data_IF_323686514474
#
_entry.id   IF_323686514474
#
_cell.length_a   1.000
_cell.length_b   1.000
_cell.length_c   1.000
_cell.angle_alpha   90.00
_cell.angle_beta   90.00
_cell.angle_gamma   90.00
#
_symmetry.space_group_name_H-M   'P 1'
#
loop_
_entity.id
_entity.type
_entity.pdbx_description
1 polymer ?
#
# COMPACT_ATOMS: atom_id res chain seq x y z
N UNK A 1 14.57 16.83 -26.53
CA UNK A 1 13.55 17.52 -25.63
C UNK A 1 13.00 16.61 -24.52
N UNK A 2 14.20 16.23 -23.27
CA UNK A 2 14.22 16.02 -22.21
C UNK A 2 13.87 17.28 -21.31
N UNK A 3 14.09 18.24 -21.51
CA UNK A 3 14.07 19.26 -20.25
C UNK A 3 12.41 19.67 -19.58
N UNK A 4 11.19 19.21 -20.52
CA UNK A 4 10.10 19.45 -20.00
C UNK A 4 9.44 18.36 -19.37
N UNK A 5 9.95 16.89 -19.59
CA UNK A 5 9.69 15.86 -18.78
C UNK A 5 10.54 15.55 -17.46
N UNK A 6 11.72 15.74 -17.56
CA UNK A 6 12.80 15.99 -16.32
C UNK A 6 12.58 16.55 -15.51
N UNK A 7 12.77 18.32 -15.85
CA UNK A 7 13.26 19.42 -15.39
C UNK A 7 12.36 19.74 -14.07
N UNK A 8 10.98 19.50 -14.40
CA UNK A 8 9.78 20.08 -13.13
C UNK A 8 10.50 18.80 -11.55
N UNK A 9 10.58 17.62 -12.44
CA UNK A 9 11.41 16.56 -11.37
C UNK A 9 12.67 16.88 -10.54
N UNK A 10 13.67 17.34 -11.39
CA UNK A 10 14.86 17.22 -11.26
C UNK A 10 14.72 19.00 -9.96
N UNK A 11 13.98 20.01 -10.66
CA UNK A 11 13.68 21.00 -9.91
C UNK A 11 12.60 20.60 -8.09
N UNK A 12 11.88 19.74 -8.52
CA UNK A 12 11.27 19.34 -7.32
C UNK A 12 11.67 18.19 -6.07
N UNK A 13 13.11 17.59 -7.04
CA UNK A 13 14.26 17.04 -6.06
C UNK A 13 15.35 17.62 -5.62
N UNK A 14 15.31 19.13 -5.68
CA UNK A 14 16.38 19.92 -5.40
C UNK A 14 16.00 20.62 -4.11
N UNK A 15 14.55 21.57 -4.83
CA UNK A 15 13.55 22.34 -3.49
C UNK A 15 12.93 21.10 -2.40
N UNK A 16 13.01 19.71 -2.43
CA UNK A 16 11.99 19.37 -1.42
C UNK A 16 13.41 17.62 -1.45
N UNK A 17 14.69 17.91 -1.19
CA UNK A 17 15.23 16.82 -0.94
C UNK A 17 15.35 16.37 0.35
N UNK A 18 15.47 17.30 1.64
CA UNK A 18 14.87 16.64 2.54
C UNK A 18 13.59 15.77 2.99
N UNK A 19 12.99 16.29 2.48
CA UNK A 19 11.27 15.57 2.12
C UNK A 19 11.60 13.96 1.72
N UNK A 20 12.30 14.14 0.60
CA UNK A 20 12.60 12.88 0.23
C UNK A 20 13.34 12.20 1.36
N UNK A 21 14.75 12.46 1.52
CA UNK A 21 15.62 11.82 2.31
C UNK A 21 15.11 11.18 3.81
N UNK A 22 13.72 11.99 4.00
CA UNK A 22 13.16 11.50 5.16
C UNK A 22 11.98 10.57 5.32
N UNK A 23 11.55 10.28 3.61
CA UNK A 23 11.04 9.38 3.48
C UNK A 23 9.34 9.84 3.99
N UNK A 24 9.49 11.60 4.18
CA UNK A 24 7.92 12.29 4.34
C UNK A 24 6.87 12.33 3.05
N UNK A 25 7.79 12.43 1.85
CA UNK A 25 7.14 12.87 0.41
C UNK A 25 5.71 12.06 0.34
N UNK A 26 5.73 10.57 1.45
CA UNK A 26 4.05 10.25 1.24
C UNK A 26 3.03 10.58 1.66
N UNK A 27 3.14 11.70 2.30
CA UNK A 27 2.08 12.34 3.43
C UNK A 27 2.10 14.24 3.10
N UNK A 28 3.47 14.07 3.00
CA UNK A 28 3.64 15.64 2.72
C UNK A 28 4.07 16.16 1.37
N UNK A 29 3.40 17.35 0.61
CA UNK A 29 3.86 17.84 -0.71
C UNK A 29 3.33 16.66 -1.93
N UNK A 30 2.69 15.69 -1.64
CA UNK A 30 2.38 14.80 -2.93
C UNK A 30 2.67 15.41 -4.13
N UNK A 31 2.29 16.59 -4.33
CA UNK A 31 2.26 17.13 -6.18
C UNK A 31 3.40 17.43 -6.54
N UNK A 32 4.73 18.01 -5.66
CA UNK A 32 6.19 18.44 -5.39
C UNK A 32 7.01 16.64 -5.76
N UNK A 33 6.69 15.53 -5.51
CA UNK A 33 7.61 14.41 -5.26
C UNK A 33 9.07 14.70 -6.48
N UNK A 34 9.97 14.21 -5.90
CA UNK A 34 11.02 14.12 -6.69
C UNK A 34 10.88 12.87 -8.23
N UNK A 35 10.28 11.84 -7.67
CA UNK A 35 10.11 10.77 -8.91
C UNK A 35 9.21 9.90 -8.11
N UNK A 36 7.97 9.20 -9.28
CA UNK A 36 7.10 8.01 -8.61
C UNK A 36 8.13 6.83 -7.75
N UNK A 37 9.35 6.51 -8.26
CA UNK A 37 9.58 5.41 -7.78
C UNK A 37 10.23 5.96 -5.98
N UNK A 38 10.54 7.06 -5.98
CA UNK A 38 11.31 7.26 -4.53
C UNK A 38 9.76 7.49 -3.81
N UNK A 39 9.05 7.67 -4.46
CA UNK A 39 7.88 7.36 -3.11
C UNK A 39 7.23 5.67 -3.11
N UNK A 40 7.75 4.47 -3.77
CA UNK A 40 7.48 3.73 -3.43
C UNK A 40 8.45 3.32 -2.01
N UNK A 41 9.34 3.20 -2.27
CA UNK A 41 10.75 3.00 -1.49
C UNK A 41 10.20 3.70 -0.07
N UNK A 42 9.87 4.83 -0.23
CA UNK A 42 9.38 5.36 1.03
C UNK A 42 8.41 5.23 2.03
N UNK A 43 7.09 4.76 0.90
CA UNK A 43 6.29 3.94 1.41
C UNK A 43 7.00 2.65 2.31
N UNK A 44 7.71 2.17 1.39
CA UNK A 44 8.03 0.40 1.89
C UNK A 44 9.05 0.40 3.04
N UNK A 45 9.40 1.78 3.31
CA UNK A 45 10.65 1.98 4.49
C UNK A 45 9.72 2.47 5.70
N UNK A 46 8.67 3.56 5.43
CA UNK A 46 7.51 3.56 6.84
C UNK A 46 6.62 1.98 6.92
N UNK A 47 6.53 1.23 6.41
CA UNK A 47 5.06 0.03 6.48
C UNK A 47 6.47 -0.61 7.22
N UNK A 48 7.84 -0.67 6.75
CA UNK A 48 8.44 -1.63 6.83
C UNK A 48 8.71 -1.00 8.94
N UNK A 49 9.28 -0.15 9.06
CA UNK A 49 9.34 0.49 10.53
C UNK A 49 7.91 0.15 11.30
N UNK A 50 6.96 0.34 10.86
CA UNK A 50 5.88 0.23 11.30
C UNK A 50 5.03 -1.15 11.53
N UNK A 51 5.67 -2.18 10.31
CA UNK A 51 5.34 -3.36 10.69
C UNK A 51 6.10 -3.96 11.82
N UNK A 52 7.49 -3.96 12.13
CA UNK A 52 8.43 -4.07 13.39
C UNK A 52 7.79 -3.79 14.56
N UNK A 53 7.38 -2.89 14.46
CA UNK A 53 6.45 -2.19 16.04
C UNK A 53 5.02 -2.97 16.39
N UNK A 54 4.43 -3.05 15.15
CA UNK A 54 3.18 -4.04 14.92
C UNK A 54 3.68 -4.96 15.67
N UNK A 55 4.95 -6.26 15.09
CA UNK A 55 5.27 -7.44 15.56
C UNK A 55 5.43 -7.69 17.00
N UNK A 56 6.29 -6.61 17.70
CA UNK A 56 6.62 -6.04 19.16
C UNK A 56 5.32 -6.13 19.64
N UNK A 57 4.37 -5.27 19.32
CA UNK A 57 3.05 -5.20 19.96
C UNK A 57 2.49 -6.58 20.14
N UNK A 58 2.67 -7.41 19.18
CA UNK A 58 1.85 -8.66 18.70
C UNK A 58 2.97 -9.74 19.79
N UNK A 59 4.09 -10.02 19.95
CA UNK A 59 4.73 -10.48 20.99
C UNK A 59 4.01 -10.04 22.15
N UNK A 60 3.76 -8.80 22.86
CA UNK A 60 3.65 -8.57 24.13
C UNK A 60 2.34 -8.95 24.26
N UNK A 61 1.32 -8.03 23.13
CA UNK A 61 -0.09 -8.47 23.52
C UNK A 61 -0.80 -9.89 23.27
N UNK A 62 0.04 -10.62 22.24
CA UNK A 62 -0.33 -12.24 21.69
C UNK A 62 -1.15 -12.19 20.31
N UNK A 63 -1.45 -12.94 19.60
CA UNK A 63 -1.86 -13.35 18.69
C UNK A 63 -3.09 -12.75 17.89
N UNK A 64 -4.37 -12.56 19.22
CA UNK A 64 -5.41 -12.16 19.17
C UNK A 64 -5.22 -10.90 18.55
N UNK A 65 -4.32 -9.95 19.02
CA UNK A 65 -3.75 -8.49 18.96
C UNK A 65 -3.65 -8.37 17.56
N UNK A 66 -2.95 -9.05 16.94
CA UNK A 66 -2.79 -9.38 15.52
C UNK A 66 -3.48 -9.20 14.50
N UNK A 67 -4.36 -10.67 15.05
CA UNK A 67 -5.81 -10.58 13.89
C UNK A 67 -6.42 -9.34 13.88
N UNK A 68 -6.77 -8.66 15.19
CA UNK A 68 -7.66 -7.69 15.36
C UNK A 68 -6.88 -6.51 14.36
N UNK A 69 -5.94 -6.31 14.72
CA UNK A 69 -5.02 -5.01 14.07
C UNK A 69 -5.31 -5.56 12.49
N UNK A 70 -5.23 -6.71 12.22
CA UNK A 70 -5.48 -6.33 10.48
C UNK A 70 -7.26 -6.54 10.19
N UNK A 71 -7.44 -6.84 10.99
CA UNK A 71 -9.11 -6.24 10.86
C UNK A 71 -10.08 -5.36 10.70
N UNK A 72 -8.76 -4.37 11.90
CA UNK A 72 -8.93 -3.25 11.97
C UNK A 72 -8.13 -2.38 10.62
N UNK A 73 -7.28 -2.11 10.17
CA UNK A 73 -6.73 -1.87 8.72
C UNK A 73 -7.16 -2.24 7.21
N UNK A 74 -8.12 -3.73 7.62
CA UNK A 74 -8.72 -4.41 6.32
C UNK A 74 -9.93 -2.60 6.74
N UNK A 75 -10.86 -3.16 7.39
CA UNK A 75 -12.18 -2.01 7.45
C UNK A 75 -11.33 -0.83 7.47
N UNK A 76 -10.78 -0.35 8.05
CA UNK A 76 -10.33 0.94 8.07
C UNK A 76 -10.42 1.47 6.79
N UNK A 77 -9.57 0.90 5.70
CA UNK A 77 -9.20 1.05 4.79
C UNK A 77 -10.01 0.94 3.88
N UNK A 78 -11.18 -0.08 3.78
CA UNK A 78 -12.38 -0.22 3.15
C UNK A 78 -13.38 1.05 3.62
N UNK A 79 -13.58 1.43 4.39
CA UNK A 79 -14.40 2.64 5.08
C UNK A 79 -13.58 3.88 4.98
N UNK A 80 -12.56 4.26 4.41
CA UNK A 80 -11.49 5.22 4.35
C UNK A 80 -11.94 6.04 2.53
N UNK A 81 -11.34 4.91 1.94
CA UNK A 81 -11.54 4.04 0.57
C UNK A 81 -13.11 4.37 -0.06
N UNK A 82 -13.52 3.72 0.31
CA UNK A 82 -14.90 4.16 0.36
C UNK A 82 -15.66 6.05 0.63
N UNK A 83 -15.39 5.80 1.44
CA UNK A 83 -15.70 8.03 1.79
C UNK A 83 -14.90 8.41 0.99
N UNK A 84 -13.53 8.23 0.88
CA UNK A 84 -13.02 9.19 -0.70
C UNK A 84 -13.45 9.01 -1.89
N UNK A 85 -14.19 7.75 -2.48
CA UNK A 85 -14.53 7.46 -3.73
C UNK A 85 -15.87 8.64 -3.82
N UNK A 86 -16.86 8.27 -2.65
CA UNK A 86 -17.95 9.44 -2.17
C UNK A 86 -18.14 10.46 -2.78
N UNK A 87 -16.78 11.09 -1.77
CA UNK A 87 -16.65 12.90 -1.32
C UNK A 87 -15.88 13.01 -3.04
N UNK A 88 -15.32 12.65 -3.64
CA UNK A 88 -14.69 12.56 -4.57
C UNK A 88 -14.98 12.82 -6.31
N UNK A 89 -16.26 11.86 -6.26
CA UNK A 89 -17.06 11.42 -7.30
C UNK A 89 -16.68 10.76 -8.25
N UNK A 90 -15.55 9.37 -7.61
CA UNK A 90 -14.19 8.59 -8.21
C UNK A 90 -14.98 7.89 -9.33
N UNK A 91 -14.37 7.52 -10.21
CA UNK A 91 -14.94 5.90 -10.87
C UNK A 91 -14.94 5.29 -9.85
N UNK A 92 -15.25 3.79 -9.74
CA UNK A 92 -14.86 2.53 -9.80
C UNK A 92 -13.87 1.90 -9.99
N UNK A 93 -13.54 2.26 -11.21
CA UNK A 93 -12.37 1.38 -11.63
C UNK A 93 -11.06 2.69 -13.00
N UNK A 94 -10.50 2.17 -12.91
CA UNK A 94 -9.40 3.49 -13.90
C UNK A 94 -9.17 2.77 -15.62
N UNK A 95 -10.53 1.77 -16.03
CA UNK A 95 -10.71 0.92 -16.80
C UNK A 95 -10.83 2.15 -18.40
N UNK A 96 -10.74 2.07 -19.52
CA UNK A 96 -10.61 2.47 -20.65
C UNK A 96 -12.54 3.06 -20.72
N UNK A 97 -12.91 1.81 -20.47
CA UNK A 97 -14.46 2.22 -20.11
C UNK A 97 -15.08 2.89 -19.85
N UNK A 98 -14.08 4.23 -19.07
CA UNK A 98 -14.55 5.04 -18.45
C UNK A 98 -14.04 6.71 -19.13
N UNK A 99 -14.17 7.54 -19.39
CA UNK A 99 -13.61 8.79 -20.05
C UNK A 99 -12.52 9.37 -19.72
N UNK A 100 -11.89 9.18 -19.54
CA UNK A 100 -10.38 9.61 -19.09
C UNK A 100 -10.07 10.63 -19.43
N UNK A 101 -10.56 11.94 -18.78
CA UNK A 101 -10.26 13.18 -18.78
C UNK A 101 -8.97 13.30 -17.84
N UNK A 102 -7.72 14.58 -18.10
CA UNK A 102 -6.61 14.63 -17.60
C UNK A 102 -6.86 14.97 -16.37
N UNK A 103 -8.08 15.79 -15.85
CA UNK A 103 -8.02 16.38 -14.63
C UNK A 103 -8.82 15.03 -13.44
N UNK A 104 -9.76 13.98 -13.85
CA UNK A 104 -10.53 12.77 -13.55
C UNK A 104 -8.93 12.45 -13.09
N UNK A 105 -8.13 11.88 -14.38
CA UNK A 105 -7.09 10.96 -14.18
C UNK A 105 -5.67 11.85 -12.77
N UNK A 106 -5.47 12.96 -13.16
CA UNK A 106 -4.76 13.40 -12.02
C UNK A 106 -5.40 13.67 -10.47
N UNK A 107 -6.55 13.58 -10.32
CA UNK A 107 -7.41 13.70 -8.85
C UNK A 107 -7.49 11.84 -8.57
N UNK A 108 -7.75 11.06 -9.63
CA UNK A 108 -7.81 9.35 -9.62
C UNK A 108 -6.62 9.07 -9.01
N UNK A 109 -5.69 9.20 -9.40
CA UNK A 109 -4.22 8.98 -9.28
C UNK A 109 -3.56 9.54 -8.04
N UNK A 110 -3.45 10.55 -7.86
CA UNK A 110 -2.89 11.67 -6.54
C UNK A 110 -3.33 10.96 -5.46
N UNK A 111 -4.82 11.38 -5.28
CA UNK A 111 -5.62 11.93 -4.23
C UNK A 111 -6.18 10.44 -3.95
N UNK A 112 -6.26 9.36 -4.57
CA UNK A 112 -6.89 7.97 -4.45
C UNK A 112 -5.65 6.99 -4.04
N UNK A 113 -5.03 6.75 -5.36
CA UNK A 113 -4.13 5.64 -5.94
C UNK A 113 -2.90 5.72 -5.19
N UNK A 114 -2.29 6.65 -5.29
CA UNK A 114 -0.69 7.58 -4.19
C UNK A 114 -0.82 8.23 -3.40
N UNK A 115 -2.05 7.39 -2.09
CA UNK A 115 -2.46 7.83 -0.86
C UNK A 115 -1.70 6.25 0.07
N UNK A 116 -1.18 6.41 1.11
CA UNK A 116 -0.16 5.14 1.65
C UNK A 116 -1.75 4.54 2.35
N UNK A 117 -2.72 4.61 2.46
CA UNK A 117 -3.79 4.05 3.13
C UNK A 117 -4.08 2.59 2.01
N UNK A 118 -4.42 2.84 0.36
CA UNK A 118 -4.63 1.90 -0.31
C UNK A 118 -3.91 0.51 0.11
N UNK A 119 -2.53 0.87 0.15
CA UNK A 119 -1.55 -0.04 -0.32
C UNK A 119 -0.82 -0.99 1.21
N UNK A 120 -1.60 -0.31 2.77
CA UNK A 120 -1.35 -0.48 3.62
C UNK A 120 -1.68 -2.42 3.92
N UNK A 121 -2.76 -2.83 3.25
CA UNK A 121 -3.48 -4.03 3.75
C UNK A 121 -2.95 -4.96 2.86
N UNK A 122 -2.47 -5.38 1.50
CA UNK A 122 -1.55 -5.98 0.86
C UNK A 122 -0.17 -6.26 1.84
N UNK A 123 0.13 -5.25 2.33
CA UNK A 123 1.89 -5.02 3.22
C UNK A 123 1.43 -5.54 4.40
N UNK A 124 0.82 -4.95 5.39
CA UNK A 124 0.59 -5.81 6.59
C UNK A 124 -0.25 -7.01 6.88
N UNK A 125 -0.72 -7.24 5.49
CA UNK A 125 -1.20 -9.24 5.55
C UNK A 125 -0.05 -10.13 5.35
N UNK A 126 0.30 -9.47 4.27
CA UNK A 126 1.34 -10.47 3.75
C UNK A 126 2.89 -10.92 5.30
N UNK A 127 2.90 -9.38 5.90
CA UNK A 127 3.63 -9.47 7.01
C UNK A 127 3.28 -10.39 7.97
N UNK A 128 2.08 -10.06 8.30
CA UNK A 128 1.21 -11.13 9.44
C UNK A 128 1.28 -13.07 9.49
N UNK A 129 0.34 -12.96 7.84
CA UNK A 129 1.14 -14.34 7.51
C UNK A 129 2.24 -14.98 7.56
N UNK A 130 3.11 -14.46 7.25
CA UNK A 130 5.22 -14.24 7.46
C UNK A 130 5.16 -14.28 8.37
N UNK A 131 4.54 -13.65 9.56
CA UNK A 131 4.97 -13.90 11.28
C UNK A 131 4.04 -15.32 11.33
N UNK A 132 2.76 -15.50 11.37
CA UNK A 132 2.77 -16.84 11.81
C UNK A 132 3.01 -17.97 10.65
N UNK A 133 3.55 -18.02 9.85
CA UNK A 133 4.50 -19.14 9.15
C UNK A 133 5.92 -18.98 9.68
N UNK A 134 6.54 -18.00 10.45
CA UNK A 134 7.58 -18.20 11.05
C UNK A 134 7.03 -19.04 12.58
N UNK A 135 6.20 -18.64 13.73
CA UNK A 135 5.76 -19.52 14.58
C UNK A 135 4.64 -20.84 14.11
N UNK A 136 4.70 -21.37 13.07
CA UNK A 136 3.33 -22.53 12.69
C UNK A 136 4.14 -23.14 11.52
N UNK A 137 5.41 -23.36 11.57
CA UNK A 137 5.60 -23.69 9.64
C UNK A 137 5.37 -25.30 9.68
N UNK A 138 5.86 -26.20 10.78
CA UNK A 138 5.33 -27.40 10.70
C UNK A 138 4.14 -27.73 10.46
N UNK A 139 2.86 -26.99 11.24
CA UNK A 139 1.39 -27.00 11.30
C UNK A 139 1.00 -26.63 9.61
N UNK A 140 1.66 -25.54 9.15
CA UNK A 140 1.09 -24.64 8.22
C UNK A 140 1.38 -25.79 6.37
N UNK A 141 2.91 -25.92 7.00
CA UNK A 141 3.41 -26.86 5.91
C UNK A 141 2.76 -28.35 6.01
N UNK A 142 2.07 -28.88 6.81
CA UNK A 142 1.26 -30.26 7.01
C UNK A 142 -0.42 -29.93 5.92
N UNK A 143 -0.57 -28.20 6.30
CA UNK A 143 -1.85 -27.96 5.83
C UNK A 143 -2.09 -28.10 4.45
N UNK A 144 -0.63 -27.43 3.92
CA UNK A 144 -0.29 -26.70 2.70
C UNK A 144 0.26 -28.28 1.80
N UNK A 145 -0.92 -29.49 1.62
CA UNK A 145 -0.69 -30.37 0.48
C UNK A 145 -0.45 -29.92 -0.59
N UNK A 146 0.33 -30.28 -1.16
CA UNK A 146 -0.01 -30.51 -3.32
C UNK A 146 -1.13 -30.18 -4.00
N UNK A 147 -2.13 -31.31 -3.46
CA UNK A 147 -3.31 -31.40 -3.38
C UNK A 147 -4.52 -29.61 -3.21
N UNK A 148 -4.17 -29.35 -2.25
CA UNK A 148 -4.77 -28.31 -1.68
C UNK A 148 -3.81 -26.96 -2.24
N UNK A 149 -2.90 -27.11 -2.72
CA UNK A 149 -1.93 -25.47 -3.01
C UNK A 149 -3.00 -25.52 -4.45
N UNK A 150 -2.78 -26.64 -5.21
CA UNK A 150 -3.24 -26.76 -6.75
C UNK A 150 -4.48 -26.40 -7.15
N UNK A 151 -5.65 -26.58 -5.79
CA UNK A 151 -7.35 -26.57 -5.62
C UNK A 151 -6.91 -24.61 -5.23
N UNK A 152 -5.88 -24.08 -4.44
CA UNK A 152 -5.78 -22.88 -4.29
C UNK A 152 -5.60 -21.93 -5.78
N UNK A 153 -4.43 -22.37 -6.29
CA UNK A 153 -4.35 -21.98 -7.87
C UNK A 153 -5.29 -21.91 -8.78
N UNK A 154 -5.93 -22.84 -8.86
CA UNK A 154 -7.18 -23.08 -9.60
C UNK A 154 -8.53 -22.10 -8.87
N UNK A 155 -8.30 -22.01 -8.18
CA UNK A 155 -9.62 -20.75 -7.57
C UNK A 155 -8.81 -19.13 -7.76
N UNK A 156 -7.64 -19.36 -7.71
CA UNK A 156 -7.58 -17.73 -7.98
C UNK A 156 -7.28 -17.54 -9.34
N UNK A 157 -7.06 -18.32 -10.10
CA UNK A 157 -7.13 -18.07 -11.70
C UNK A 157 -7.96 -17.80 -11.82
N UNK A 158 -9.35 -18.56 -11.50
CA UNK A 158 -10.81 -18.62 -11.97
C UNK A 158 -11.36 -17.54 -11.85
#
# INVERSE_FOLDING_TARGET
HWYPMVGEYSENCVNNWWINGLHLQVFYKKDEMCNFVTWWVSLDFIYHVFALAVIWAIMLAGNKFGFLFIAGTLFGSIGYQSYQHYTLGLPPNVFSSIPQTGAMWSTMTLDFFWTPYTHSIPYFFGFYVGYLMALKKKLIMRQLNTRRALIGWTVAVS
#
